data_IF_423490845578
#
_entry.id   IF_423490845578
#
_cell.length_a   1.000
_cell.length_b   1.000
_cell.length_c   1.000
_cell.angle_alpha   90.00
_cell.angle_beta   90.00
_cell.angle_gamma   90.00
#
_symmetry.space_group_name_H-M   'P 1'
#
loop_
_entity.id
_entity.type
_entity.pdbx_description
1 polymer ?
#
# COMPACT_ATOMS: atom_id res chain seq x y z
N UNK A 1 11.80 8.31 23.65
CA UNK A 1 11.16 8.48 22.76
C UNK A 1 10.13 7.76 22.67
N UNK A 2 9.00 8.71 22.49
CA UNK A 2 7.81 7.73 22.33
C UNK A 2 7.49 6.70 21.48
N UNK A 3 7.20 5.95 21.70
CA UNK A 3 7.28 4.67 20.82
C UNK A 3 5.70 4.22 20.24
N UNK A 4 5.01 5.09 19.37
CA UNK A 4 3.96 4.47 19.04
C UNK A 4 3.57 5.17 17.55
N UNK A 5 3.33 4.03 17.35
CA UNK A 5 3.03 3.89 15.85
C UNK A 5 1.21 4.21 15.87
N UNK A 6 0.66 5.15 15.29
CA UNK A 6 -1.20 5.67 15.23
C UNK A 6 -1.54 5.10 14.31
N UNK A 7 -2.57 4.35 13.69
CA UNK A 7 -3.29 4.27 12.71
C UNK A 7 -4.33 4.65 13.06
N UNK A 8 -5.64 5.41 11.60
CA UNK A 8 -7.14 5.43 11.70
C UNK A 8 -7.49 4.53 11.11
N UNK A 9 -8.71 4.07 12.15
CA UNK A 9 -9.66 2.89 11.35
C UNK A 9 -10.89 3.48 10.51
N UNK A 10 -10.76 3.13 9.55
CA UNK A 10 -11.98 4.34 8.58
C UNK A 10 -13.51 2.74 8.41
N UNK A 11 -13.93 2.74 8.31
CA UNK A 11 -15.10 1.87 8.52
C UNK A 11 -16.55 2.06 9.30
N UNK A 12 -16.89 1.26 8.80
CA UNK A 12 -18.77 1.46 9.61
C UNK A 12 -18.58 0.05 10.84
N UNK A 13 -18.49 0.61 12.34
CA UNK A 13 -18.59 -0.87 13.15
C UNK A 13 -19.28 -1.76 12.65
N UNK A 14 -19.57 -2.62 11.80
CA UNK A 14 -20.87 -3.54 12.14
C UNK A 14 -20.68 -4.60 12.89
N UNK A 15 -20.27 -5.15 14.42
CA UNK A 15 -19.64 -5.93 15.01
C UNK A 15 -18.82 -7.25 14.04
N UNK A 16 -18.80 -7.19 13.12
CA UNK A 16 -18.60 -8.45 11.86
C UNK A 16 -16.68 -8.40 11.86
N UNK A 17 -16.31 -9.30 11.27
CA UNK A 17 -15.31 -9.45 10.58
C UNK A 17 -14.97 -8.31 9.54
N UNK A 18 -14.67 -7.75 8.96
CA UNK A 18 -14.37 -7.14 7.34
C UNK A 18 -13.09 -7.61 6.74
N UNK A 19 -13.08 -7.48 5.51
CA UNK A 19 -12.02 -7.42 4.38
C UNK A 19 -11.46 -5.96 5.23
N UNK A 20 -10.17 -6.38 4.68
CA UNK A 20 -9.61 -4.72 5.18
C UNK A 20 -8.77 -4.29 3.96
N UNK A 21 -8.31 -3.27 4.03
CA UNK A 21 -6.98 -2.42 3.25
C UNK A 21 -6.26 -1.78 4.13
N UNK A 22 -4.74 -1.77 4.35
CA UNK A 22 -3.69 -1.20 4.63
C UNK A 22 -3.31 -0.40 3.75
N UNK A 23 -2.72 1.37 4.49
CA UNK A 23 -2.14 2.18 3.70
C UNK A 23 -1.34 2.80 5.09
N UNK A 24 0.30 2.69 4.69
CA UNK A 24 0.88 3.12 5.41
C UNK A 24 2.06 4.46 4.50
N UNK A 25 1.84 5.71 5.41
CA UNK A 25 2.79 6.92 4.44
C UNK A 25 3.76 6.83 5.85
N UNK A 26 4.87 8.08 5.29
CA UNK A 26 6.10 8.47 5.98
C UNK A 26 6.74 7.35 7.21
N UNK A 27 6.99 6.26 5.75
CA UNK A 27 8.35 5.56 6.40
C UNK A 27 9.73 5.66 6.27
N UNK A 28 9.80 6.69 5.10
CA UNK A 28 10.89 7.56 4.75
C UNK A 28 10.97 8.65 6.10
N UNK A 29 11.81 9.22 6.31
CA UNK A 29 10.98 10.51 7.16
C UNK A 29 10.97 11.80 6.86
N UNK A 30 12.01 11.89 5.42
CA UNK A 30 11.98 12.84 4.92
C UNK A 30 11.14 13.55 3.74
N UNK A 31 9.85 12.39 3.28
CA UNK A 31 8.83 12.35 2.33
C UNK A 31 7.93 13.16 2.73
N UNK A 32 8.06 14.25 2.79
CA UNK A 32 6.96 14.75 3.19
C UNK A 32 5.67 14.90 2.98
N UNK A 33 5.52 14.63 1.49
CA UNK A 33 4.11 14.47 0.75
C UNK A 33 3.42 13.33 0.97
N UNK A 34 3.82 12.41 1.36
CA UNK A 34 3.11 10.49 1.78
C UNK A 34 2.13 11.00 3.03
N UNK A 35 3.08 12.05 4.24
CA UNK A 35 2.05 12.05 5.29
C UNK A 35 0.75 13.12 4.64
N UNK A 36 1.78 14.02 4.18
CA UNK A 36 0.06 14.99 3.36
C UNK A 36 -0.71 14.23 2.34
N UNK A 37 -0.46 13.15 1.80
CA UNK A 37 -1.83 12.43 0.91
C UNK A 37 -2.45 11.96 2.12
N UNK A 38 -1.41 10.82 2.83
CA UNK A 38 -2.73 9.90 3.83
C UNK A 38 -3.48 11.06 4.89
N UNK A 39 -3.27 11.91 5.01
CA UNK A 39 -4.34 12.66 5.42
C UNK A 39 -5.74 13.51 4.79
N UNK A 40 -4.86 13.73 3.46
CA UNK A 40 -6.21 13.71 2.67
C UNK A 40 -7.12 12.93 2.34
N UNK A 41 -6.08 11.37 1.96
CA UNK A 41 -6.86 10.63 1.71
C UNK A 41 -8.25 9.95 2.98
N UNK A 42 -7.91 10.70 4.24
CA UNK A 42 -8.87 10.31 5.35
C UNK A 42 -9.68 11.20 5.21
N UNK A 43 -9.32 12.82 5.24
CA UNK A 43 -10.56 13.83 4.41
C UNK A 43 -11.49 12.97 3.61
N UNK A 44 -11.05 12.71 2.50
CA UNK A 44 -11.76 12.09 1.26
C UNK A 44 -12.70 11.49 1.84
N UNK A 45 -12.26 10.16 2.58
CA UNK A 45 -12.74 8.80 2.79
C UNK A 45 -13.99 9.49 3.86
N UNK A 46 -14.07 10.37 4.86
CA UNK A 46 -15.21 11.04 5.39
C UNK A 46 -15.89 12.09 4.46
N UNK A 47 -15.62 12.19 3.16
CA UNK A 47 -16.59 13.36 2.39
C UNK A 47 -17.72 11.95 1.15
N UNK A 48 -18.59 13.06 0.98
CA UNK A 48 -19.38 11.91 0.28
C UNK A 48 -18.71 11.90 -0.89
N UNK A 49 -17.39 11.16 -1.40
CA UNK A 49 -17.39 10.45 -2.60
C UNK A 49 -18.03 8.78 -2.60
N UNK A 50 -19.35 8.81 -3.36
CA UNK A 50 -20.27 7.60 -3.00
C UNK A 50 -19.51 5.88 -2.97
N UNK A 51 -18.69 6.52 -4.26
CA UNK A 51 -17.89 5.11 -4.22
C UNK A 51 -17.32 4.63 -2.79
N UNK A 52 -16.21 5.48 -2.22
CA UNK A 52 -16.05 5.26 -0.98
C UNK A 52 -16.68 4.97 -0.15
N UNK A 53 -17.91 5.99 -0.18
CA UNK A 53 -18.80 5.50 0.84
C UNK A 53 -19.87 4.21 0.92
N UNK A 54 -19.72 3.44 -0.25
CA UNK A 54 -19.92 1.72 -0.61
C UNK A 54 -18.83 1.29 0.04
N UNK A 55 -17.63 1.64 -0.24
CA UNK A 55 -16.41 0.90 0.25
C UNK A 55 -16.38 0.44 1.68
N UNK A 56 -16.06 1.26 2.18
CA UNK A 56 -16.19 1.78 3.97
C UNK A 56 -17.42 0.94 4.54
N UNK A 57 -18.50 0.31 4.16
CA UNK A 57 -19.49 0.02 4.66
C UNK A 57 -19.25 -1.76 4.66
N UNK A 58 -18.71 -2.16 3.75
CA UNK A 58 -18.26 -3.66 3.76
C UNK A 58 -16.60 -3.76 4.33
N UNK A 59 -15.50 -2.76 4.08
CA UNK A 59 -14.24 -3.25 4.14
C UNK A 59 -14.03 -2.08 5.32
N UNK A 60 -12.73 -2.39 5.80
CA UNK A 60 -12.27 -1.73 7.03
C UNK A 60 -10.54 -0.60 6.19
N UNK A 61 -10.41 0.49 6.02
CA UNK A 61 -9.18 0.94 5.81
C UNK A 61 -8.22 1.53 7.26
N UNK A 62 -7.38 0.84 7.38
CA UNK A 62 -6.45 0.93 8.36
C UNK A 62 -5.33 1.99 7.45
N UNK A 63 -5.09 3.17 8.12
CA UNK A 63 -4.70 4.32 7.26
C UNK A 63 -3.45 4.71 8.56
N UNK A 64 -2.45 4.55 8.24
CA UNK A 64 -0.91 5.10 9.33
C UNK A 64 -0.44 6.23 8.54
N UNK A 65 -0.42 7.90 8.39
CA UNK A 65 -0.28 8.75 8.06
C UNK A 65 1.62 9.13 8.13
N UNK A 66 1.89 8.35 9.20
CA UNK A 66 3.43 8.79 9.78
C UNK A 66 3.80 7.33 10.28
N UNK A 67 4.49 6.75 10.03
CA UNK A 67 5.00 5.18 10.08
C UNK A 67 6.01 5.61 11.29
N UNK A 68 7.29 6.46 11.00
CA UNK A 68 8.58 6.66 11.14
C UNK A 68 8.30 8.12 11.63
N UNK A 69 7.62 7.93 12.94
CA UNK A 69 7.18 9.17 13.50
C UNK A 69 8.05 9.89 14.22
N UNK A 70 9.34 9.27 15.01
CA UNK A 70 10.70 9.66 15.32
C UNK A 70 11.39 10.79 14.74
N UNK A 71 11.57 9.86 13.27
CA UNK A 71 12.42 10.23 12.16
C UNK A 71 11.60 11.28 11.58
N UNK A 72 10.21 11.31 11.47
CA UNK A 72 9.61 12.67 10.84
C UNK A 72 9.82 14.00 12.07
N UNK A 73 9.88 13.46 13.05
CA UNK A 73 10.10 14.50 13.92
C UNK A 73 11.54 15.76 14.01
N UNK A 74 12.86 14.34 13.31
CA UNK A 74 13.45 14.60 13.22
C UNK A 74 14.14 15.79 12.23
N UNK A 75 13.04 15.40 11.12
CA UNK A 75 13.53 15.90 9.69
C UNK A 75 12.91 17.48 9.78
N UNK A 76 11.79 17.72 10.51
CA UNK A 76 11.91 18.93 10.51
C UNK A 76 12.66 19.84 11.81
N UNK A 77 13.54 19.31 12.33
CA UNK A 77 14.52 20.24 13.53
C UNK A 77 15.98 19.97 12.68
N UNK A 78 16.61 19.29 12.11
CA UNK A 78 17.99 19.04 12.31
C UNK A 78 18.32 18.45 10.75
N UNK A 79 19.58 18.91 9.82
CA UNK A 79 19.36 18.29 8.52
C UNK A 79 20.89 17.90 8.53
N UNK A 80 21.51 17.40 9.75
CA UNK A 80 22.88 16.18 9.86
C UNK A 80 22.91 15.32 10.60
N UNK A 81 23.39 14.65 9.98
CA UNK A 81 23.61 13.16 11.10
C UNK A 81 24.92 12.13 11.05
N UNK A 82 25.50 11.65 11.71
CA UNK A 82 26.49 10.88 12.30
C UNK A 82 26.60 9.42 12.86
N UNK A 83 27.58 8.66 13.41
CA UNK A 83 27.11 7.60 13.20
C UNK A 83 26.69 7.10 14.89
N UNK A 84 26.72 7.49 15.76
CA UNK A 84 26.04 7.31 16.70
C UNK A 84 24.38 7.30 16.77
N UNK A 85 24.46 7.68 15.59
CA UNK A 85 22.77 8.87 14.99
C UNK A 85 21.78 8.35 14.00
N UNK A 86 22.26 7.25 13.53
CA UNK A 86 21.95 6.39 12.21
C UNK A 86 20.61 5.30 12.80
N UNK A 87 19.26 5.57 12.06
CA UNK A 87 18.66 5.16 11.88
C UNK A 87 18.14 3.94 11.06
N UNK A 88 17.49 2.38 11.36
CA UNK A 88 17.47 1.91 10.23
C UNK A 88 16.66 2.16 9.19
N UNK A 89 16.84 1.90 7.96
CA UNK A 89 16.28 1.81 6.78
C UNK A 89 14.84 1.18 6.99
N UNK A 90 13.65 1.43 7.56
CA UNK A 90 12.79 1.19 7.97
C UNK A 90 12.02 0.23 6.43
N UNK A 91 12.32 0.71 5.05
CA UNK A 91 11.96 -0.26 3.93
C UNK A 91 13.00 -1.46 3.60
N UNK A 92 14.16 -1.38 4.32
CA UNK A 92 14.75 -2.53 4.13
C UNK A 92 15.08 -3.65 5.20
N UNK A 93 14.23 -3.54 6.19
CA UNK A 93 14.03 -4.04 7.80
C UNK A 93 12.98 -5.18 7.46
N UNK A 94 12.10 -5.43 6.66
CA UNK A 94 10.81 -6.29 6.90
C UNK A 94 11.43 -7.60 6.20
N UNK A 95 10.88 -8.82 6.64
CA UNK A 95 11.44 -9.97 6.25
C UNK A 95 10.71 -10.96 4.99
N UNK A 96 11.46 -10.18 4.15
CA UNK A 96 11.10 -10.42 2.37
C UNK A 96 12.47 -10.10 1.98
N UNK A 97 13.22 -11.51 1.79
CA UNK A 97 14.48 -11.71 1.79
C UNK A 97 15.21 -10.80 2.29
N UNK A 98 15.69 -10.42 3.42
CA UNK A 98 15.84 -9.51 3.95
C UNK A 98 17.41 -9.72 3.65
N UNK A 99 18.13 -8.53 3.89
CA UNK A 99 19.64 -8.89 4.12
C UNK A 99 20.53 -9.51 2.76
N UNK A 100 19.66 -9.47 1.45
CA UNK A 100 20.27 -9.97 0.24
C UNK A 100 20.81 -9.32 -0.85
N UNK A 101 20.19 -8.43 -1.06
CA UNK A 101 20.29 -7.05 -1.87
C UNK A 101 20.00 -5.62 -1.98
N UNK A 102 20.74 -4.70 -2.51
CA UNK A 102 20.00 -3.23 -2.14
C UNK A 102 19.80 -2.87 -1.11
N UNK A 103 21.16 -3.62 -0.18
CA UNK A 103 21.13 -3.19 1.18
C UNK A 103 22.33 -3.12 1.93
N UNK A 104 22.91 -2.27 3.03
CA UNK A 104 23.98 -2.00 3.40
C UNK A 104 24.00 -2.69 5.01
N UNK A 105 24.80 -3.30 5.75
CA UNK A 105 25.53 -3.83 7.18
C UNK A 105 26.15 -2.51 7.54
N UNK A 106 26.20 -1.51 7.13
CA UNK A 106 27.39 -0.31 7.84
C UNK A 106 25.82 0.32 8.41
N UNK A 107 25.71 0.32 9.84
CA UNK A 107 24.85 1.67 10.18
C UNK A 107 25.02 3.16 9.43
N UNK A 108 26.34 3.53 9.09
CA UNK A 108 26.28 4.62 8.81
C UNK A 108 25.52 4.82 7.57
N UNK A 109 24.75 4.01 6.73
CA UNK A 109 24.42 3.96 5.10
C UNK A 109 23.13 4.20 5.44
N UNK A 110 22.43 4.92 4.49
CA UNK A 110 21.22 5.25 4.34
C UNK A 110 20.13 4.23 3.93
N UNK A 111 20.68 2.84 3.37
CA UNK A 111 20.69 1.52 2.94
C UNK A 111 20.51 0.82 4.46
N UNK A 112 20.81 1.07 5.52
CA UNK A 112 21.28 -0.02 6.14
C UNK A 112 20.03 -0.28 6.99
N UNK A 113 19.96 -1.87 6.94
CA UNK A 113 18.87 -2.90 6.86
C UNK A 113 18.09 -3.52 8.51
N UNK A 114 19.23 -3.07 9.60
CA UNK A 114 18.92 -3.25 10.78
C UNK A 114 19.98 -4.58 11.40
N UNK A 115 20.28 -4.56 12.39
CA UNK A 115 20.81 -5.61 13.01
C UNK A 115 20.36 -7.06 12.46
N UNK A 116 18.95 -7.66 12.67
CA UNK A 116 18.29 -8.69 11.97
C UNK A 116 17.04 -8.03 11.29
N UNK A 117 16.38 -8.78 10.43
CA UNK A 117 15.07 -8.75 10.07
C UNK A 117 13.74 -8.40 10.95
N UNK A 118 13.39 -6.66 10.94
CA UNK A 118 12.04 -6.68 11.96
C UNK A 118 12.54 -6.17 12.86
N UNK A 119 14.29 -5.57 13.14
CA UNK A 119 14.67 -5.07 14.61
C UNK A 119 14.02 -3.74 14.67
N UNK A 120 13.35 -3.03 14.17
CA UNK A 120 12.61 -1.79 14.24
C UNK A 120 11.25 -1.82 15.19
N UNK A 121 10.90 -1.09 15.90
CA UNK A 121 9.15 -1.26 16.26
C UNK A 121 8.31 -0.57 15.86
N UNK A 122 8.32 0.00 14.69
CA UNK A 122 8.15 0.34 13.42
C UNK A 122 7.54 -0.56 12.04
N UNK A 123 8.39 -1.52 11.85
CA UNK A 123 8.45 -2.70 11.37
C UNK A 123 7.61 -4.04 12.55
N UNK A 124 8.03 -3.77 13.43
CA UNK A 124 7.87 -4.76 14.29
C UNK A 124 6.22 -4.52 14.63
N UNK A 125 5.71 -3.31 14.88
CA UNK A 125 4.23 -2.78 14.72
C UNK A 125 3.22 -3.42 13.31
N UNK A 126 3.96 -2.74 12.29
CA UNK A 126 2.97 -2.87 10.97
C UNK A 126 3.05 -4.93 10.49
N UNK A 127 4.11 -5.33 11.33
CA UNK A 127 4.46 -6.97 11.08
C UNK A 127 3.30 -8.06 11.84
N UNK A 128 3.76 -7.52 13.07
CA UNK A 128 2.41 -7.87 14.56
C UNK A 128 0.86 -7.48 13.51
N UNK A 129 0.63 -6.42 13.55
CA UNK A 129 -0.72 -6.44 13.36
C UNK A 129 -1.42 -6.45 11.93
N UNK A 130 -0.99 -6.62 10.90
CA UNK A 130 -1.12 -7.25 9.55
C UNK A 130 -0.93 -8.47 9.27
N UNK A 131 0.53 -8.94 9.30
CA UNK A 131 0.93 -10.08 9.41
C UNK A 131 -0.13 -11.46 10.64
N UNK A 132 -0.49 -11.08 11.65
CA UNK A 132 -1.76 -11.51 12.45
C UNK A 132 -3.18 -11.98 12.04
N UNK A 133 -3.13 -11.33 10.87
CA UNK A 133 -4.25 -10.59 10.18
C UNK A 133 -4.48 -10.92 8.53
N UNK A 134 -3.50 -11.82 8.01
CA UNK A 134 -2.93 -11.15 6.69
C UNK A 134 -4.17 -11.79 5.65
N UNK A 135 -5.02 -12.60 6.50
CA UNK A 135 -5.91 -13.31 5.37
C UNK A 135 -7.11 -12.40 5.33
N UNK A 136 -7.13 -10.88 6.20
CA UNK A 136 -8.78 -10.23 6.06
C UNK A 136 -7.85 -9.20 5.24
N UNK A 137 -6.61 -8.89 5.11
CA UNK A 137 -6.12 -7.52 4.14
C UNK A 137 -6.08 -8.13 2.33
N UNK A 138 -6.92 -7.35 2.08
CA UNK A 138 -6.76 -7.62 0.02
C UNK A 138 -5.81 -6.26 -0.19
N UNK A 139 -5.46 -5.54 0.16
CA UNK A 139 -4.62 -4.61 -0.30
C UNK A 139 -3.79 -3.91 0.40
N UNK A 140 -2.46 -3.57 0.32
CA UNK A 140 -1.08 -3.18 0.98
C UNK A 140 -1.01 -1.87 0.33
N UNK A 141 -1.46 -1.05 0.74
CA UNK A 141 -0.60 0.31 -0.25
C UNK A 141 0.79 0.98 0.75
N UNK A 142 1.72 1.20 0.30
CA UNK A 142 2.96 2.36 1.19
C UNK A 142 3.27 3.57 0.49
N UNK A 143 3.15 4.38 0.69
CA UNK A 143 3.05 5.36 0.08
C UNK A 143 4.65 6.24 0.36
N UNK A 144 5.08 6.80 -0.49
CA UNK A 144 6.80 7.28 -0.84
C UNK A 144 6.35 8.44 -1.54
N UNK A 145 7.44 9.06 -1.56
CA UNK A 145 8.37 10.01 -2.72
C UNK A 145 9.72 9.76 -3.04
N UNK A 146 10.25 9.92 -3.84
CA UNK A 146 9.66 10.80 -5.23
C UNK A 146 10.22 9.60 -6.54
N UNK A 147 10.05 10.35 -7.32
CA UNK A 147 9.75 9.40 -9.11
C UNK A 147 9.14 9.63 -9.61
N UNK A 148 7.70 9.45 -9.43
CA UNK A 148 6.56 9.18 -10.26
C UNK A 148 6.47 7.86 -10.40
N UNK A 149 6.54 6.80 -9.52
CA UNK A 149 6.66 5.79 -9.91
C UNK A 149 5.20 4.87 -9.35
N UNK A 150 4.76 3.77 -9.56
CA UNK A 150 4.18 3.00 -9.12
C UNK A 150 4.60 1.37 -9.36
N UNK A 151 5.20 0.91 -8.10
CA UNK A 151 5.92 -0.43 -7.90
C UNK A 151 4.48 -1.48 -7.44
N UNK A 152 5.05 -2.92 -8.46
CA UNK A 152 4.37 -4.11 -8.23
C UNK A 152 5.91 -4.56 -7.32
N UNK A 153 5.06 -5.86 -6.86
CA UNK A 153 6.30 -6.96 -6.30
C UNK A 153 7.17 -7.88 -7.70
N UNK A 154 8.05 -7.99 -7.37
CA UNK A 154 9.45 -8.25 -6.21
C UNK A 154 10.14 -6.15 -6.27
N UNK A 155 10.91 -6.47 -5.64
CA UNK A 155 12.03 -5.73 -5.59
C UNK A 155 13.36 -6.73 -5.71
N UNK A 156 13.28 -7.87 -5.31
CA UNK A 156 14.11 -8.90 -5.94
C UNK A 156 14.17 -9.59 -7.19
N UNK A 157 15.09 -9.26 -8.18
CA UNK A 157 14.95 -10.00 -9.69
C UNK A 157 14.72 -11.60 -9.86
N UNK A 158 14.50 -12.31 -8.51
CA UNK A 158 14.44 -13.84 -9.10
C UNK A 158 12.93 -14.49 -8.03
N UNK A 159 12.20 -13.01 -8.06
CA UNK A 159 11.26 -13.45 -7.44
C UNK A 159 9.75 -12.85 -8.47
N UNK A 160 8.33 -13.32 -9.09
CA UNK A 160 7.67 -12.91 -9.59
C UNK A 160 6.80 -12.87 -8.66
N UNK A 161 5.44 -12.07 -8.99
CA UNK A 161 4.23 -12.85 -8.28
C UNK A 161 3.33 -13.50 -9.00
N UNK A 162 2.82 -14.66 -8.26
CA UNK A 162 1.96 -15.20 -9.25
C UNK A 162 0.67 -14.73 -10.13
N UNK A 163 0.20 -13.72 -9.71
CA UNK A 163 -0.49 -12.95 -10.21
C UNK A 163 -0.26 -11.39 -10.90
N UNK A 164 1.35 -11.56 -11.14
CA UNK A 164 1.85 -10.16 -11.63
C UNK A 164 1.20 -9.35 -13.07
N UNK A 165 0.92 -9.96 -13.71
CA UNK A 165 -0.01 -9.47 -14.91
C UNK A 165 -1.15 -8.52 -14.42
N UNK A 166 -1.71 -9.22 -13.17
CA UNK A 166 -2.98 -8.77 -12.95
C UNK A 166 -2.37 -7.32 -11.94
N UNK A 167 -1.71 -7.56 -11.36
CA UNK A 167 -1.23 -6.71 -10.62
C UNK A 167 -0.38 -4.89 -11.55
N UNK A 168 0.29 -5.54 -12.94
CA UNK A 168 0.54 -4.61 -13.55
C UNK A 168 -0.74 -3.85 -14.49
N UNK A 169 -1.51 -4.64 -14.63
CA UNK A 169 -2.99 -3.98 -15.35
C UNK A 169 -3.26 -3.33 -13.98
N UNK A 170 -3.58 -3.64 -13.17
CA UNK A 170 -4.69 -2.69 -12.12
C UNK A 170 -3.19 -1.60 -11.76
N UNK A 171 -2.18 -1.32 -11.67
CA UNK A 171 -1.46 -0.35 -11.57
C UNK A 171 -1.56 0.52 -13.03
N UNK A 172 -0.98 -0.36 -13.81
CA UNK A 172 -1.40 0.98 -15.50
C UNK A 172 -3.09 1.59 -15.33
N UNK A 173 -3.82 1.07 -14.98
CA UNK A 173 -5.00 1.75 -14.49
C UNK A 173 -5.01 2.65 -13.24
N UNK A 174 -4.00 2.70 -12.92
CA UNK A 174 -3.82 3.54 -11.72
C UNK A 174 -3.24 4.88 -12.21
N UNK A 175 -2.07 4.56 -12.86
CA UNK A 175 -1.21 5.84 -13.63
C UNK A 175 -2.29 6.20 -14.41
N UNK A 176 -3.21 5.51 -15.27
CA UNK A 176 -3.92 6.34 -15.88
C UNK A 176 -4.86 7.26 -15.18
N UNK A 177 -5.33 6.72 -14.03
CA UNK A 177 -5.76 7.79 -13.68
C UNK A 177 -5.66 9.14 -12.52
N UNK A 178 -4.76 8.59 -12.61
CA UNK A 178 -3.41 9.84 -12.25
C UNK A 178 -3.27 10.85 -12.83
N UNK A 179 -2.78 10.05 -14.38
CA UNK A 179 -2.40 11.28 -15.22
C UNK A 179 -3.83 12.14 -15.79
N UNK A 180 -5.04 11.33 -15.40
CA UNK A 180 -6.10 11.82 -15.84
C UNK A 180 -6.94 13.43 -15.39
N UNK A 181 -6.28 13.20 -13.86
CA UNK A 181 -6.79 14.73 -12.97
C UNK A 181 -5.72 15.85 -13.39
N UNK A 182 -4.29 15.69 -13.45
CA UNK A 182 -3.45 16.53 -13.87
C UNK A 182 -1.98 16.73 -14.66
N UNK A 183 -2.51 15.48 -15.33
CA UNK A 183 -1.34 15.00 -16.68
C UNK A 183 -0.29 14.59 -16.45
N UNK A 184 -0.02 13.99 -14.89
CA UNK A 184 1.00 13.26 -14.27
C UNK A 184 1.03 12.26 -14.78
N UNK A 185 2.60 12.04 -15.09
CA UNK A 185 2.79 10.32 -15.80
C UNK A 185 3.86 9.15 -14.54
N UNK A 186 2.84 8.48 -14.82
CA UNK A 186 3.55 7.41 -13.69
C UNK A 186 4.29 5.99 -14.36
N UNK A 187 5.17 5.91 -14.04
CA UNK A 187 6.26 4.95 -14.63
C UNK A 187 5.37 3.41 -13.74
N UNK A 188 4.79 2.24 -14.40
CA UNK A 188 4.63 1.20 -13.58
C UNK A 188 5.52 -0.42 -14.12
N UNK A 189 6.05 -0.73 -12.55
CA UNK A 189 6.68 -1.87 -13.38
C UNK A 189 7.35 -2.53 -11.88
N UNK A 190 8.00 -3.37 -11.79
CA UNK A 190 9.29 -4.15 -10.78
C UNK A 190 10.09 -2.98 -10.35
N UNK A 191 10.48 -2.91 -8.87
CA UNK A 191 12.06 -2.35 -8.78
C UNK A 191 12.77 -2.05 -9.33
N UNK A 192 13.23 -3.92 -9.76
CA UNK A 192 13.86 -3.75 -10.36
C UNK A 192 14.02 -3.65 -12.17
N UNK A 193 13.45 -3.56 -12.38
CA UNK A 193 12.40 -2.79 -13.11
C UNK A 193 13.05 -1.36 -14.16
N UNK A 194 12.28 -0.78 -13.18
CA UNK A 194 12.04 1.06 -13.48
C UNK A 194 12.42 1.96 -12.45
N UNK A 195 13.37 1.21 -11.32
CA UNK A 195 14.04 2.10 -9.99
C UNK A 195 15.76 1.33 -10.01
N UNK A 196 15.42 -0.04 -8.89
CA UNK A 196 16.58 -0.66 -8.53
C UNK A 196 16.31 -1.94 -8.14
N UNK A 197 16.97 -2.88 -7.67
CA UNK A 197 16.84 -3.80 -7.21
C UNK A 197 16.95 -3.57 -5.86
N UNK A 198 16.06 -4.14 -4.95
CA UNK A 198 16.15 -4.30 -3.19
C UNK A 198 15.51 -5.58 -2.73
N UNK A 199 15.75 -5.32 -1.21
CA UNK A 199 15.43 -6.53 -0.38
C UNK A 199 14.73 -6.09 0.93
N UNK A 200 14.01 -6.75 1.63
CA UNK A 200 13.30 -5.93 2.86
C UNK A 200 12.57 -5.13 2.46
N UNK A 201 11.67 -4.81 1.61
CA UNK A 201 10.66 -3.77 1.62
C UNK A 201 9.23 -4.36 2.69
N UNK A 202 8.56 -3.65 2.54
CA UNK A 202 7.19 -3.48 2.91
C UNK A 202 5.82 -4.20 2.38
N UNK A 203 6.21 -3.52 1.00
CA UNK A 203 5.71 -3.70 -0.05
C UNK A 203 5.74 -5.57 -0.58
N UNK A 204 7.04 -5.96 -0.34
CA UNK A 204 7.19 -7.23 -0.73
C UNK A 204 7.10 -7.78 0.40
N UNK A 205 6.83 -7.86 1.76
CA UNK A 205 6.99 -8.16 2.65
C UNK A 205 5.43 -8.61 2.91
N UNK A 206 4.29 -7.62 1.88
CA UNK A 206 3.05 -7.94 2.76
C UNK A 206 2.60 -8.77 1.29
N UNK A 207 3.50 -9.18 0.11
CA UNK A 207 3.18 -9.54 -0.58
C UNK A 207 3.65 -11.29 -0.47
N UNK A 208 4.74 -11.91 -0.01
CA UNK A 208 5.43 -12.95 0.74
C UNK A 208 4.11 -13.71 2.03
N UNK A 209 3.35 -12.26 2.72
CA UNK A 209 2.59 -12.96 3.75
C UNK A 209 1.02 -13.82 2.82
N UNK A 210 1.04 -13.34 1.49
CA UNK A 210 -0.26 -13.65 0.17
C UNK A 210 -1.20 -12.66 0.25
N UNK A 211 -0.98 -11.18 0.80
CA UNK A 211 -1.97 -10.17 0.33
C UNK A 211 -1.45 -9.61 -1.27
N UNK A 212 -2.78 -10.27 -1.43
CA UNK A 212 -2.79 -10.16 -3.38
C UNK A 212 -2.20 -9.13 -3.91
N UNK A 213 -2.40 -7.86 -3.17
CA UNK A 213 -2.23 -6.49 -4.03
C UNK A 213 -1.61 -5.55 -2.87
N UNK A 214 -0.39 -5.79 -3.60
CA UNK A 214 0.81 -5.06 -2.90
C UNK A 214 1.39 -4.08 -3.83
N UNK A 215 1.16 -2.22 -2.91
CA UNK A 215 1.92 -1.74 -4.16
C UNK A 215 2.70 -0.23 -3.25
N UNK A 216 3.91 0.56 -3.94
CA UNK A 216 4.33 1.28 -3.54
C UNK A 216 4.45 2.36 -4.56
N UNK A 217 3.91 3.72 -3.98
CA UNK A 217 3.95 4.64 -4.51
C UNK A 217 4.76 5.83 -4.19
N UNK A 218 5.63 6.05 -5.46
CA UNK A 218 6.74 7.05 -5.47
C UNK A 218 5.76 8.24 -5.92
N UNK A 219 5.15 9.58 -4.73
CA UNK A 219 4.62 10.22 -5.39
C UNK A 219 5.53 11.52 -6.17
N UNK A 220 4.96 12.88 -6.55
CA UNK A 220 5.80 13.95 -7.00
C UNK A 220 7.05 13.94 -6.64
N UNK A 221 8.15 14.74 -7.28
CA UNK A 221 8.27 15.11 -8.74
C UNK A 221 9.53 14.05 -9.01
N UNK A 222 9.74 14.58 -10.35
CA UNK A 222 10.78 13.46 -10.66
C UNK A 222 12.23 14.33 -10.39
N UNK A 223 12.63 14.73 -9.43
CA UNK A 223 13.61 15.11 -9.10
C UNK A 223 13.92 16.78 -9.12
N UNK A 224 13.01 17.80 -9.85
CA UNK A 224 13.09 18.88 -9.77
C UNK A 224 13.62 19.61 -8.29
N UNK A 225 12.64 18.99 -7.45
CA UNK A 225 12.47 19.89 -5.90
C UNK A 225 12.85 17.78 -5.15
N UNK A 226 12.45 16.68 -5.28
CA UNK A 226 12.52 15.76 -4.98
C UNK A 226 11.96 15.71 -3.90
N UNK A 227 12.50 15.44 -2.58
CA UNK A 227 11.78 15.31 -1.50
C UNK A 227 11.39 16.68 -0.61
N UNK A 228 12.10 18.11 -1.06
CA UNK A 228 11.40 19.34 -0.78
C UNK A 228 10.46 19.94 -2.02
N UNK A 229 9.48 19.22 -2.23
CA UNK A 229 8.14 19.36 -2.96
C UNK A 229 7.76 20.55 -2.75
N UNK A 230 7.30 21.81 -2.89
CA UNK A 230 6.65 23.09 -3.00
C UNK A 230 5.15 22.78 -2.37
N UNK A 231 4.83 23.62 -0.94
CA UNK A 231 3.49 23.71 -0.77
C UNK A 231 2.37 23.96 -1.60
N UNK A 232 2.62 24.55 -2.82
CA UNK A 232 1.42 24.47 -3.46
C UNK A 232 1.54 23.15 -4.52
N UNK A 233 2.42 22.66 -4.38
CA UNK A 233 2.30 21.12 -5.66
C UNK A 233 1.63 19.98 -3.91
N UNK A 234 1.22 20.45 -3.02
CA UNK A 234 0.55 18.98 -2.39
C UNK A 234 -0.74 18.96 -2.58
N UNK A 235 -1.77 19.92 -2.62
CA UNK A 235 -2.98 19.88 -3.50
C UNK A 235 -3.39 18.77 -4.67
N UNK A 236 -2.90 19.28 -5.85
CA UNK A 236 -2.36 19.00 -6.95
C UNK A 236 -1.49 17.47 -6.85
N UNK A 237 -0.79 16.99 -6.06
CA UNK A 237 -0.31 15.46 -5.64
C UNK A 237 -1.10 14.98 -5.12
N UNK A 238 -1.89 15.33 -3.85
CA UNK A 238 -2.96 14.70 -3.14
C UNK A 238 -3.92 13.90 -4.22
N UNK A 239 -4.33 14.98 -4.93
CA UNK A 239 -5.82 14.97 -6.29
C UNK A 239 -5.55 13.79 -7.10
N UNK A 240 -4.15 13.80 -7.42
CA UNK A 240 -3.66 12.66 -8.00
C UNK A 240 -3.33 11.07 -7.74
N UNK A 241 -3.16 11.54 -6.58
CA UNK A 241 -2.62 9.81 -5.94
C UNK A 241 -3.98 9.82 -5.35
N UNK A 242 -4.95 10.16 -4.51
CA UNK A 242 -5.96 9.70 -4.39
C UNK A 242 -6.99 8.85 -5.62
N UNK A 243 -6.52 9.98 -7.24
CA UNK A 243 -7.25 9.06 -7.89
C UNK A 243 -6.66 7.71 -8.37
N UNK A 244 -5.58 7.18 -8.38
CA UNK A 244 -4.81 6.34 -8.21
C UNK A 244 -5.22 4.83 -7.39
N UNK A 245 -5.01 5.82 -6.30
CA UNK A 245 -5.20 4.77 -5.21
C UNK A 245 -6.78 4.34 -4.94
N UNK A 246 -7.50 5.07 -5.55
CA UNK A 246 -9.27 4.87 -5.55
C UNK A 246 -9.86 4.09 -6.36
N UNK A 247 -9.07 3.94 -7.65
CA UNK A 247 -8.55 2.83 -8.42
C UNK A 247 -8.63 1.00 -8.24
N UNK A 248 -7.09 1.31 -7.37
CA UNK A 248 -6.92 0.46 -7.12
C UNK A 248 -7.57 -0.18 -6.22
N UNK A 249 -8.11 0.38 -5.38
CA UNK A 249 -9.03 0.11 -4.00
C UNK A 249 -10.56 -0.53 -4.55
N UNK A 250 -10.94 0.47 -6.13
CA UNK A 250 -12.55 -0.14 -6.23
C UNK A 250 -11.93 -1.39 -7.28
N UNK A 251 -11.28 -1.71 -8.03
CA UNK A 251 -10.67 -2.57 -8.64
C UNK A 251 -10.97 -4.03 -7.30
N UNK A 252 -10.18 -4.16 -6.57
CA UNK A 252 -9.86 -4.73 -5.46
C UNK A 252 -11.55 -5.41 -4.87
N UNK A 253 -12.23 -3.96 -4.39
CA UNK A 253 -13.65 -4.17 -4.01
C UNK A 253 -14.73 -5.02 -5.22
N UNK A 254 -14.31 -4.45 -6.28
CA UNK A 254 -15.42 -5.38 -7.41
C UNK A 254 -15.08 -6.42 -7.47
N UNK A 255 -13.85 -7.02 -7.01
CA UNK A 255 -13.05 -8.71 -7.70
C UNK A 255 -13.82 -9.19 -6.45
N UNK A 256 -13.86 -8.61 -5.38
CA UNK A 256 -14.13 -9.53 -3.95
C UNK A 256 -15.57 -9.36 -4.11
N UNK A 257 -16.34 -8.56 -3.76
CA UNK A 257 -17.38 -8.43 -3.31
C UNK A 257 -18.87 -8.71 -4.73
N UNK A 258 -17.85 -7.84 -6.05
CA UNK A 258 -19.42 -8.15 -7.21
C UNK A 258 -18.98 -9.51 -7.88
N UNK A 259 -18.40 -10.51 -7.92
CA UNK A 259 -17.48 -11.97 -8.20
C UNK A 259 -18.35 -12.89 -7.14
N UNK A 260 -18.85 -12.50 -6.03
CA UNK A 260 -19.52 -12.97 -4.78
C UNK A 260 -21.33 -13.16 -5.44
N UNK A 261 -21.59 -12.02 -6.01
CA UNK A 261 -22.72 -12.00 -6.66
C UNK A 261 -22.83 -12.99 -7.74
N UNK A 262 -22.32 -12.77 -8.45
CA UNK A 262 -22.23 -13.82 -9.62
C UNK A 262 -22.25 -15.33 -9.17
N UNK A 263 -21.39 -15.69 -8.16
CA UNK A 263 -20.95 -16.67 -8.06
C UNK A 263 -22.35 -17.34 -7.38
N UNK A 264 -23.17 -16.38 -6.49
CA UNK A 264 -24.38 -16.99 -5.63
C UNK A 264 -25.13 -16.89 -6.46
N UNK A 265 -25.52 -16.03 -7.79
CA UNK A 265 -26.59 -16.18 -8.47
C UNK A 265 -26.23 -17.79 -9.33
N UNK A 266 -24.90 -17.72 -9.86
CA UNK A 266 -24.53 -18.99 -10.65
C UNK A 266 -24.86 -20.26 -9.79
N UNK A 267 -24.89 -20.33 -8.63
CA UNK A 267 -25.14 -21.57 -7.37
C UNK A 267 -26.91 -21.62 -7.46
N UNK A 268 -27.56 -20.32 -7.20
CA UNK A 268 -28.67 -20.58 -7.09
C UNK A 268 -29.22 -21.25 -8.04
N UNK A 269 -28.86 -20.67 -9.60
CA UNK A 269 -29.27 -21.49 -11.48
C UNK A 269 -29.38 -22.99 -11.12
N UNK A 270 -28.38 -23.16 -10.65
CA UNK A 270 -27.78 -24.41 -10.65
C UNK A 270 -28.91 -25.31 -9.80
N UNK A 271 -29.25 -24.86 -8.45
CA UNK A 271 -29.95 -25.46 -7.43
C UNK A 271 -31.55 -25.69 -8.10
N UNK A 272 -31.64 -24.56 -9.00
CA UNK A 272 -33.08 -24.32 -9.69
C UNK A 272 -33.47 -25.29 -10.52
N UNK A 273 -32.04 -25.42 -11.51
CA UNK A 273 -32.10 -26.41 -12.53
C UNK A 273 -31.86 -27.62 -11.95
N UNK A 274 -31.65 -28.31 -11.28
CA UNK A 274 -31.30 -29.95 -10.76
C UNK A 274 -32.67 -30.36 -9.84
N UNK A 275 -33.70 -28.93 -8.77
CA UNK A 275 -34.64 -29.01 -8.56
C UNK A 275 -36.30 -29.21 -9.58
N UNK A 276 -35.77 -28.59 -10.66
CA UNK A 276 -36.54 -28.55 -12.14
C UNK A 276 -36.40 -29.79 -12.69
N UNK A 277 -35.25 -30.88 -12.59
CA UNK A 277 -34.97 -32.19 -13.13
C UNK A 277 -35.88 -33.26 -12.35
N UNK A 278 -35.95 -32.96 -11.49
CA UNK A 278 -36.37 -33.82 -10.47
C UNK A 278 -38.06 -33.57 -10.34
N UNK A 279 -38.27 -32.17 -10.59
CA UNK A 279 -39.75 -32.66 -10.81
C UNK A 279 -40.47 -32.90 -11.96
N UNK A 280 -39.74 -33.75 -13.13
CA UNK A 280 -40.96 -33.99 -14.38
C UNK A 280 -40.06 -35.02 -14.70
N UNK A 281 -40.19 -36.14 -13.61
CA UNK A 281 -40.31 -37.80 -13.95
C UNK A 281 -41.39 -38.36 -13.18
N UNK A 282 -42.33 -37.94 -12.95
CA UNK A 282 -43.50 -38.52 -12.06
C UNK A 282 -44.92 -37.98 -13.30
N UNK A 283 -45.13 -38.64 -13.97
CA UNK A 283 -46.57 -38.58 -14.60
C UNK A 283 -46.26 -40.07 -15.78
#
# INVERSE_FOLDING_TARGET
>A
LHKMTYWQLIGFNTGKKKKAIWMDCGIHAREWIAPAFCQYFILQAHKTDPKMQEMIKNMDFYVTPVLNMDGYIYSWKDNTVSCDSYGTDLNRNFDANWGTLGVSFNCSSNTYCGSQAVSEPEAQAVTYFVGSRKDDFLCFLTIHSYGQLLLVPYGHPNFTAPNYNELMEVGLGAADAIRSVHGMNYTVGTSPDVLYANSGSSRDWARFQGIPFSYTFELRDNGTFGFQLPEDQIQPTCEEAYSGALHIITYVYNKTFNGAVATAAATLWTMLLTVGVTGTTLM
#
